data_IF_635934004428
#
_entry.id   IF_635934004428
#
_cell.length_a   1.000
_cell.length_b   1.000
_cell.length_c   1.000
_cell.angle_alpha   90.00
_cell.angle_beta   90.00
_cell.angle_gamma   90.00
#
_symmetry.space_group_name_H-M   'P 1'
#
loop_
_entity.id
_entity.type
_entity.pdbx_description
1 polymer ?
#
# COMPACT_ATOMS: atom_id res chain seq x y z
N UNK A 1 46.08 11.14 23.45
CA UNK A 1 45.94 10.07 24.26
C UNK A 1 45.58 8.52 23.23
N UNK A 2 46.26 7.66 23.06
CA UNK A 2 46.06 7.06 21.85
C UNK A 2 45.14 5.53 22.99
N UNK A 3 44.04 5.24 22.23
CA UNK A 3 43.60 3.93 22.78
C UNK A 3 43.23 2.98 21.17
N UNK A 4 43.36 1.87 21.23
CA UNK A 4 43.31 1.10 20.04
C UNK A 4 42.29 -0.42 19.63
N UNK A 5 42.19 -0.50 18.09
CA UNK A 5 41.95 -1.85 18.09
C UNK A 5 41.32 -2.82 18.69
N UNK A 6 40.06 -3.19 17.40
CA UNK A 6 39.95 -4.70 17.65
C UNK A 6 38.99 -5.30 18.22
N UNK A 7 37.50 -5.65 17.83
CA UNK A 7 37.19 -7.14 17.46
C UNK A 7 36.63 -7.19 16.56
N UNK A 8 37.02 -7.78 15.20
CA UNK A 8 36.03 -8.46 14.18
C UNK A 8 35.54 -9.75 14.98
N UNK A 9 34.32 -9.70 14.79
CA UNK A 9 33.68 -10.96 14.63
C UNK A 9 33.49 -11.45 13.66
N UNK A 10 33.68 -11.86 12.88
CA UNK A 10 33.24 -12.50 11.25
C UNK A 10 32.30 -14.34 12.39
N UNK A 11 31.15 -14.02 11.95
CA UNK A 11 30.57 -15.34 12.52
C UNK A 11 29.78 -15.67 10.95
N UNK A 12 30.39 -16.76 9.97
CA UNK A 12 29.75 -17.50 9.31
C UNK A 12 29.27 -18.99 9.32
N UNK A 13 27.25 -18.59 9.36
CA UNK A 13 26.80 -19.41 9.51
C UNK A 13 26.51 -19.98 8.07
N UNK A 14 26.98 -21.23 7.37
CA UNK A 14 26.53 -21.82 6.12
C UNK A 14 25.33 -22.70 6.74
N UNK A 15 24.14 -22.46 6.33
CA UNK A 15 22.92 -23.29 5.90
C UNK A 15 22.64 -23.57 4.59
N UNK A 16 22.63 -24.70 4.41
CA UNK A 16 22.67 -25.84 2.54
C UNK A 16 21.05 -24.96 2.60
N UNK A 17 20.90 -25.67 0.91
CA UNK A 17 19.18 -25.38 0.71
C UNK A 17 18.90 -26.74 0.81
N UNK A 18 17.37 -26.82 1.29
CA UNK A 18 16.59 -27.84 1.13
C UNK A 18 16.11 -27.80 -0.52
N UNK A 19 16.74 -28.39 -0.83
CA UNK A 19 16.19 -29.44 -2.25
C UNK A 19 14.51 -29.51 -2.18
N UNK A 20 13.43 -28.52 -2.44
CA UNK A 20 12.13 -29.08 -2.60
C UNK A 20 11.58 -29.71 -3.49
N UNK A 21 11.35 -30.92 -3.25
CA UNK A 21 10.43 -31.79 -4.99
C UNK A 21 9.65 -31.34 -5.62
N UNK A 22 9.40 -31.67 -6.43
CA UNK A 22 8.27 -30.87 -7.83
C UNK A 22 7.18 -31.20 -7.04
N UNK A 23 6.22 -30.91 -6.08
CA UNK A 23 4.44 -31.01 -6.04
C UNK A 23 3.83 -30.99 -7.30
N UNK A 24 3.58 -32.22 -7.97
CA UNK A 24 2.98 -32.45 -9.13
C UNK A 24 1.23 -32.24 -8.68
N UNK A 25 0.80 -30.71 -8.60
CA UNK A 25 -0.69 -30.33 -8.74
C UNK A 25 -1.55 -31.03 -9.48
N UNK A 26 -3.06 -31.40 -8.84
CA UNK A 26 -3.91 -32.27 -9.87
C UNK A 26 -4.70 -30.76 -10.48
N UNK A 27 -4.75 -31.92 -11.60
CA UNK A 27 -5.84 -30.80 -12.36
C UNK A 27 -7.12 -30.32 -11.51
N UNK A 28 -7.84 -28.73 -11.30
CA UNK A 28 -8.95 -28.74 -10.47
C UNK A 28 -9.82 -28.82 -11.50
N UNK A 29 -10.86 -29.47 -10.88
CA UNK A 29 -12.43 -29.52 -11.26
C UNK A 29 -13.37 -28.35 -11.23
N UNK A 30 -13.61 -27.78 -12.13
CA UNK A 30 -14.46 -26.91 -12.27
C UNK A 30 -15.62 -27.02 -11.36
N UNK A 31 -16.42 -25.79 -10.34
CA UNK A 31 -17.45 -26.32 -10.22
C UNK A 31 -18.41 -25.84 -11.23
N UNK A 32 -19.33 -26.52 -11.39
CA UNK A 32 -20.52 -26.00 -12.25
C UNK A 32 -21.30 -24.85 -11.57
N UNK A 33 -21.78 -23.86 -12.47
CA UNK A 33 -22.27 -22.67 -12.58
C UNK A 33 -23.68 -22.96 -11.99
N UNK A 34 -24.70 -23.09 -11.42
CA UNK A 34 -26.06 -23.02 -11.44
C UNK A 34 -26.29 -21.84 -10.93
N UNK A 35 -26.52 -21.12 -12.53
CA UNK A 35 -27.33 -20.01 -13.32
C UNK A 35 -28.95 -19.83 -12.51
N UNK A 36 -29.07 -19.70 -11.49
CA UNK A 36 -30.83 -19.33 -11.23
C UNK A 36 -31.21 -17.79 -11.73
N UNK A 37 -31.97 -17.58 -12.09
CA UNK A 37 -32.20 -16.39 -12.85
C UNK A 37 -32.56 -15.64 -11.78
N UNK A 38 -31.33 -14.64 -11.26
CA UNK A 38 -32.00 -13.59 -10.14
C UNK A 38 -32.64 -12.99 -10.47
N UNK A 39 -34.25 -12.20 -10.33
CA UNK A 39 -35.04 -10.87 -10.34
C UNK A 39 -33.81 -9.94 -10.47
N UNK A 40 -33.44 -9.18 -11.62
CA UNK A 40 -32.94 -7.98 -10.86
C UNK A 40 -33.83 -6.95 -10.19
N UNK A 41 -33.12 -6.51 -8.89
CA UNK A 41 -33.84 -5.44 -8.12
C UNK A 41 -34.22 -4.32 -8.75
N UNK A 42 -35.57 -3.93 -8.56
CA UNK A 42 -36.32 -2.60 -9.49
C UNK A 42 -35.06 -1.63 -8.89
N UNK A 43 -34.66 -0.52 -9.99
CA UNK A 43 -33.71 -0.18 -8.79
C UNK A 43 -34.34 1.68 -9.17
N UNK A 44 -34.92 1.79 -7.89
CA UNK A 44 -35.28 3.51 -7.40
C UNK A 44 -34.81 4.33 -8.57
N UNK A 45 -35.58 4.37 -9.81
CA UNK A 45 -35.24 6.02 -9.73
C UNK A 45 -36.21 6.95 -9.23
N UNK A 46 -35.55 7.93 -8.78
CA UNK A 46 -36.02 9.18 -8.40
C UNK A 46 -35.19 10.04 -6.46
N UNK A 47 -34.19 9.15 -6.34
CA UNK A 47 -33.08 9.88 -5.29
C UNK A 47 -32.38 10.44 -6.01
N UNK A 48 -32.16 12.25 -5.87
CA UNK A 48 -30.78 12.97 -6.32
C UNK A 48 -30.15 12.10 -5.75
N UNK A 49 -29.23 11.78 -7.11
CA UNK A 49 -28.00 11.29 -7.23
C UNK A 49 -26.89 12.77 -6.20
N UNK A 50 -26.56 11.95 -5.07
CA UNK A 50 -25.45 12.30 -3.89
C UNK A 50 -24.29 12.86 -4.31
N UNK A 51 -24.17 14.43 -4.05
CA UNK A 51 -22.79 15.34 -4.37
C UNK A 51 -21.76 14.26 -5.00
N UNK A 52 -21.16 13.66 -6.18
CA UNK A 52 -20.38 12.76 -6.83
C UNK A 52 -19.15 13.35 -5.51
N UNK A 53 -18.77 12.70 -4.31
CA UNK A 53 -17.55 12.92 -3.82
C UNK A 53 -16.37 12.77 -4.39
N UNK A 54 -15.20 13.66 -4.94
CA UNK A 54 -14.19 14.05 -5.45
C UNK A 54 -12.98 13.08 -4.97
N UNK A 55 -12.13 12.11 -5.27
CA UNK A 55 -11.58 11.54 -4.49
C UNK A 55 -10.38 12.55 -4.32
N UNK A 56 -10.02 12.68 -2.98
CA UNK A 56 -8.41 13.30 -2.15
C UNK A 56 -7.27 12.76 -2.97
N UNK A 57 -6.24 13.13 -3.44
CA UNK A 57 -5.46 12.47 -3.51
C UNK A 57 -4.10 13.25 -3.12
N UNK A 58 -2.98 12.29 -2.56
CA UNK A 58 -2.11 12.55 -1.14
C UNK A 58 -0.64 11.80 -2.03
N UNK A 59 0.39 13.03 -2.24
CA UNK A 59 1.75 12.92 -2.82
C UNK A 59 2.51 12.88 -1.39
N UNK A 60 3.38 11.54 -1.40
CA UNK A 60 4.48 11.38 -0.79
C UNK A 60 5.53 11.21 -1.30
N UNK A 61 6.93 11.89 -0.88
CA UNK A 61 8.04 11.96 -1.79
C UNK A 61 9.04 10.70 -0.86
N UNK A 62 10.07 10.22 -1.51
CA UNK A 62 11.09 8.64 -1.16
C UNK A 62 11.35 9.41 0.31
N UNK A 63 11.24 8.35 1.31
CA UNK A 63 11.65 8.70 2.81
C UNK A 63 11.35 7.49 3.58
N UNK A 64 11.39 6.84 4.52
CA UNK A 64 11.72 5.40 5.22
C UNK A 64 12.77 4.75 4.62
N UNK A 65 13.52 4.85 4.21
CA UNK A 65 14.37 4.03 2.49
C UNK A 65 13.58 3.23 1.71
N UNK A 66 12.25 4.23 1.26
CA UNK A 66 11.15 3.82 0.25
C UNK A 66 12.31 4.97 -0.88
N UNK A 67 12.84 4.26 -2.12
CA UNK A 67 13.10 5.28 -3.17
C UNK A 67 12.53 6.14 -4.25
N UNK A 68 11.33 5.85 -4.09
CA UNK A 68 10.02 6.13 -5.51
C UNK A 68 8.83 6.40 -4.43
N UNK A 69 8.10 7.72 -5.10
CA UNK A 69 7.22 8.31 -4.79
C UNK A 69 5.38 7.16 -4.26
N UNK A 70 4.85 7.87 -3.75
CA UNK A 70 3.78 6.72 -3.03
C UNK A 70 2.87 7.67 -3.07
N UNK A 71 1.76 7.73 -4.01
CA UNK A 71 0.35 8.18 -4.19
C UNK A 71 -0.59 7.48 -3.34
N UNK A 72 -1.63 8.48 -2.33
CA UNK A 72 -2.39 8.25 -1.46
C UNK A 72 -3.75 8.67 -2.27
N UNK A 73 -4.78 7.81 -2.38
CA UNK A 73 -6.39 8.74 -3.10
C UNK A 73 -7.11 7.93 -1.83
N UNK A 74 -7.60 8.64 -1.55
CA UNK A 74 -9.18 8.79 -0.20
C UNK A 74 -10.19 8.62 -1.39
N UNK A 75 -11.01 7.83 -1.55
CA UNK A 75 -12.03 7.86 -2.72
C UNK A 75 -13.22 7.86 -1.94
N UNK A 76 -15.32 7.91 -2.26
CA UNK A 76 -15.94 7.70 -1.72
C UNK A 76 -16.09 6.77 -0.95
N UNK A 77 -17.15 6.12 -0.22
CA UNK A 77 -17.45 4.79 0.49
C UNK A 77 -16.16 4.56 1.04
N UNK A 78 -15.55 5.26 2.09
CA UNK A 78 -13.87 5.05 3.15
C UNK A 78 -13.33 3.99 2.03
N UNK A 79 -13.09 3.96 0.46
CA UNK A 79 -12.29 3.29 -0.03
C UNK A 79 -11.12 4.41 -0.03
N UNK A 80 -9.74 3.38 -0.30
CA UNK A 80 -8.81 3.86 -0.54
C UNK A 80 -7.94 3.35 -1.17
N UNK A 81 -7.01 4.26 -2.23
CA UNK A 81 -5.97 3.65 -3.29
C UNK A 81 -4.62 3.74 -3.02
N UNK A 82 -3.57 3.16 -3.14
CA UNK A 82 -2.24 3.38 -3.14
C UNK A 82 -1.44 2.92 -3.74
N UNK A 83 -0.79 3.86 -4.70
CA UNK A 83 -0.01 4.21 -5.64
C UNK A 83 1.48 4.44 -5.66
N UNK A 84 2.57 3.15 -5.44
CA UNK A 84 3.99 3.64 -5.57
C UNK A 84 4.27 3.25 -6.66
N UNK A 85 4.90 4.65 -7.08
CA UNK A 85 5.28 4.63 -8.43
C UNK A 85 7.02 4.55 -8.55
N UNK A 86 7.35 3.19 -8.50
CA UNK A 86 8.41 2.41 -8.44
C UNK A 86 9.54 3.00 -9.66
N UNK A 87 9.73 4.32 -10.76
CA UNK A 87 10.38 4.30 -11.37
C UNK A 87 10.98 5.37 -11.57
N UNK A 88 12.17 6.08 -12.49
CA UNK A 88 12.66 5.61 -13.08
C UNK A 88 14.32 4.91 -12.19
N UNK A 89 15.13 4.15 -12.62
CA UNK A 89 17.05 4.21 -12.23
C UNK A 89 17.10 5.53 -12.72
N UNK A 90 18.06 5.94 -11.63
CA UNK A 90 18.85 6.93 -11.70
C UNK A 90 19.87 6.73 -13.00
N UNK A 91 20.27 7.67 -13.54
CA UNK A 91 21.22 7.64 -14.94
C UNK A 91 22.50 6.67 -14.53
N UNK A 92 22.90 5.40 -15.29
CA UNK A 92 23.92 4.25 -14.63
C UNK A 92 23.38 3.27 -13.47
N UNK A 93 22.18 3.36 -13.23
CA UNK A 93 21.77 2.11 -12.40
C UNK A 93 21.09 0.90 -12.74
N UNK A 94 21.18 -0.06 -13.00
CA UNK A 94 19.71 -1.15 -13.11
C UNK A 94 18.83 -1.09 -12.34
N UNK A 95 17.70 -0.94 -12.45
CA UNK A 95 16.78 -1.22 -11.50
C UNK A 95 16.39 -2.55 -12.08
N UNK A 96 16.28 -3.55 -11.44
CA UNK A 96 15.97 -4.63 -12.11
C UNK A 96 14.06 -5.00 -12.05
N UNK A 97 13.45 -4.00 -11.38
CA UNK A 97 12.18 -3.39 -12.10
C UNK A 97 11.78 -2.12 -12.21
N UNK A 98 11.18 -1.75 -13.14
CA UNK A 98 10.03 0.04 -12.98
C UNK A 98 8.73 -0.44 -13.22
N UNK A 99 8.21 0.20 -12.75
CA UNK A 99 6.53 -0.06 -12.64
C UNK A 99 5.73 0.98 -11.70
N UNK A 100 4.39 0.49 -11.16
CA UNK A 100 3.53 0.98 -10.48
C UNK A 100 2.50 0.22 -9.77
N UNK A 101 3.14 -0.17 -8.60
CA UNK A 101 2.57 -1.24 -7.63
C UNK A 101 1.22 -0.28 -7.12
N UNK A 102 0.09 -0.89 -7.85
CA UNK A 102 -1.27 0.07 -7.22
C UNK A 102 -2.05 -1.04 -5.93
N UNK A 103 -2.01 -0.42 -4.72
CA UNK A 103 -3.20 -1.66 -3.91
C UNK A 103 -4.47 -0.57 -3.63
N UNK A 104 -5.52 -1.51 -3.09
CA UNK A 104 -6.75 -1.21 -3.22
C UNK A 104 -7.03 -1.54 -1.57
N UNK A 105 -7.66 -0.82 -1.04
CA UNK A 105 -8.53 -1.30 0.01
C UNK A 105 -9.91 0.00 0.92
N UNK A 106 -9.84 -0.44 1.85
CA UNK A 106 -10.75 0.84 2.62
C UNK A 106 -10.29 1.30 3.85
N UNK A 107 -10.58 2.56 4.34
CA UNK A 107 -10.38 3.38 5.48
C UNK A 107 -11.17 3.05 6.44
N UNK A 108 -10.80 3.19 7.98
CA UNK A 108 -11.41 3.57 8.92
C UNK A 108 -11.00 4.56 9.53
N UNK A 109 -11.92 5.82 9.56
CA UNK A 109 -11.64 7.26 10.75
C UNK A 109 -11.82 6.95 12.07
N UNK A 110 -10.78 7.31 12.98
CA UNK A 110 -10.65 7.48 14.44
C UNK A 110 -10.41 9.03 14.89
N UNK A 111 -11.18 9.90 15.31
CA UNK A 111 -11.20 10.86 15.85
C UNK A 111 -10.12 11.14 16.73
N UNK A 112 -8.73 11.90 16.90
CA UNK A 112 -8.06 12.69 17.84
C UNK A 112 -8.00 13.43 17.84
N UNK A 113 -7.03 14.11 19.32
CA UNK A 113 -6.66 15.34 20.07
C UNK A 113 -6.34 16.51 18.67
N UNK A 114 -6.70 17.14 17.71
CA UNK A 114 -6.85 18.13 16.66
C UNK A 114 -5.75 16.58 15.14
N UNK A 115 -6.20 15.53 15.35
CA UNK A 115 -5.54 14.95 14.44
C UNK A 115 -6.90 13.85 14.10
N UNK A 116 -6.82 13.37 12.40
CA UNK A 116 -7.61 12.27 12.47
C UNK A 116 -6.73 10.38 12.32
N UNK A 117 -7.02 9.39 12.74
CA UNK A 117 -6.01 8.36 12.32
C UNK A 117 -6.82 7.87 11.76
N UNK A 118 -6.39 7.02 10.06
CA UNK A 118 -6.47 6.51 9.43
C UNK A 118 -6.12 5.13 9.68
N UNK A 119 -6.61 4.06 9.92
CA UNK A 119 -6.52 2.62 9.70
C UNK A 119 -7.17 2.04 8.33
N UNK A 120 -6.17 1.65 7.76
CA UNK A 120 -5.80 1.11 6.23
C UNK A 120 -6.52 -0.47 6.36
N UNK A 121 -7.11 -0.76 5.54
CA UNK A 121 -7.43 -2.43 5.79
C UNK A 121 -7.02 -2.51 3.99
N UNK A 122 -5.97 -3.49 3.53
CA UNK A 122 -5.85 -3.64 2.42
C UNK A 122 -6.18 -5.17 1.37
N UNK A 123 -6.80 -4.89 0.40
CA UNK A 123 -7.34 -6.29 -0.03
C UNK A 123 -6.61 -7.49 -0.62
N UNK A 124 -5.32 -6.66 -0.81
CA UNK A 124 -3.97 -7.50 -1.27
C UNK A 124 -3.20 -7.84 -0.60
N UNK A 125 -2.57 -9.10 -0.63
CA UNK A 125 -1.34 -9.58 0.38
C UNK A 125 -0.34 -8.15 -0.20
N UNK A 126 0.56 -8.15 0.43
CA UNK A 126 1.60 -7.10 0.16
C UNK A 126 2.61 -8.27 -1.58
N UNK A 127 1.68 -7.44 -2.64
CA UNK A 127 1.82 -8.52 -3.81
C UNK A 127 3.08 -8.06 -4.17
N UNK A 128 4.24 -7.48 -3.84
CA UNK A 128 5.56 -7.65 -4.69
C UNK A 128 6.48 -6.57 -3.54
N UNK A 129 7.67 -6.48 -3.91
CA UNK A 129 8.59 -5.73 -4.51
C UNK A 129 8.74 -4.21 -3.53
N UNK A 130 7.68 -3.31 -3.80
CA UNK A 130 7.02 -2.43 -3.06
C UNK A 130 7.47 -2.48 -1.54
N UNK A 131 7.35 -1.64 -0.58
CA UNK A 131 7.83 -1.47 0.65
C UNK A 131 6.46 -1.75 1.16
N UNK A 132 6.28 -2.88 2.49
CA UNK A 132 4.66 -2.46 2.95
C UNK A 132 4.25 -1.64 3.25
N UNK A 133 2.91 -1.36 2.94
CA UNK A 133 2.22 0.01 3.73
C UNK A 133 2.27 0.29 4.99
N UNK A 134 2.27 1.51 5.61
CA UNK A 134 2.02 1.46 7.06
C UNK A 134 0.40 0.88 7.65
N UNK A 135 -0.01 0.68 8.79
CA UNK A 135 -1.27 0.12 8.59
C UNK A 135 -2.08 0.69 8.87
N UNK A 136 -1.46 2.08 9.63
CA UNK A 136 -2.25 3.62 9.01
C UNK A 136 -1.58 4.72 9.01
N UNK A 137 -2.54 5.87 9.04
CA UNK A 137 -1.77 7.04 8.80
C UNK A 137 -2.27 8.10 9.82
N UNK A 138 -1.90 9.38 9.81
CA UNK A 138 -2.25 9.96 10.42
C UNK A 138 -2.52 11.50 9.57
N UNK A 139 -3.98 12.02 9.69
CA UNK A 139 -4.12 13.39 8.99
C UNK A 139 -4.59 14.52 9.75
N UNK A 140 -4.04 15.20 9.62
CA UNK A 140 -4.20 16.64 10.11
C UNK A 140 -4.57 17.57 9.69
N UNK A 141 -5.85 18.12 10.15
CA UNK A 141 -6.87 19.24 8.83
C UNK A 141 -6.18 20.65 8.97
N UNK A 142 -5.72 21.01 10.02
CA UNK A 142 -4.88 22.37 10.02
C UNK A 142 -3.75 22.58 8.91
N UNK A 143 -3.22 21.50 8.48
CA UNK A 143 -1.83 21.15 7.33
C UNK A 143 -3.12 20.71 6.03
N UNK A 144 -3.76 19.64 5.98
CA UNK A 144 -4.27 18.94 4.79
C UNK A 144 -3.68 18.17 4.42
N UNK A 145 -2.67 17.58 5.13
CA UNK A 145 -1.32 16.45 5.58
C UNK A 145 -1.84 15.38 5.87
N UNK A 146 -1.44 13.98 4.88
CA UNK A 146 -1.24 12.51 5.70
C UNK A 146 0.16 12.37 6.20
N UNK A 147 0.66 11.76 7.10
CA UNK A 147 1.78 11.11 7.91
C UNK A 147 1.60 9.92 8.17
N UNK A 148 2.97 9.03 7.58
CA UNK A 148 3.22 7.53 7.95
C UNK A 148 3.32 7.55 9.58
N UNK A 149 3.04 6.67 10.43
CA UNK A 149 3.75 6.29 11.85
C UNK A 149 4.87 6.50 12.09
N UNK A 150 5.68 7.39 13.05
CA UNK A 150 7.23 7.89 13.08
C UNK A 150 7.50 9.03 12.16
N UNK A 151 6.72 9.68 11.96
CA UNK A 151 6.75 11.59 11.53
C UNK A 151 7.50 11.87 10.34
N UNK A 152 8.22 11.01 9.90
CA UNK A 152 9.32 11.21 8.74
C UNK A 152 8.76 11.25 7.31
N UNK A 153 7.21 10.40 7.67
CA UNK A 153 7.02 10.40 5.81
C UNK A 153 5.55 11.54 5.91
N UNK A 154 5.75 12.75 5.13
CA UNK A 154 4.04 13.16 5.40
C UNK A 154 3.80 12.66 3.69
N UNK A 155 2.81 13.70 3.51
CA UNK A 155 1.81 13.08 1.77
C UNK A 155 1.20 15.09 1.95
N UNK A 156 1.79 15.53 1.02
CA UNK A 156 1.09 16.49 0.30
C UNK A 156 -0.12 16.69 -0.48
N UNK A 157 -1.39 16.49 0.25
CA UNK A 157 -2.53 16.81 -0.98
C UNK A 157 -2.52 17.58 -2.39
N UNK A 158 -2.78 17.12 -3.35
CA UNK A 158 -2.93 17.59 -4.87
C UNK A 158 -4.24 18.13 -4.71
N UNK A 159 -4.20 19.47 -5.70
CA UNK A 159 -5.23 20.35 -6.28
C UNK A 159 -6.41 19.57 -7.15
#
# INVERSE_FOLDING_TARGET
>A
MRWPSMLLLLSACSRSPAEKAPVTVPPATPPASAEGPAKPPTRSEGLPKPPEIRPVVYVGAPCLGRTYERVVTLGPDDKIEIADRVAPCPPGAACVWSGIVVRSGTYAAEPGKGSTRLILSIDAPDSGQARPLPPTLSWWSSRGELTEPGESCSYVRQP
#
